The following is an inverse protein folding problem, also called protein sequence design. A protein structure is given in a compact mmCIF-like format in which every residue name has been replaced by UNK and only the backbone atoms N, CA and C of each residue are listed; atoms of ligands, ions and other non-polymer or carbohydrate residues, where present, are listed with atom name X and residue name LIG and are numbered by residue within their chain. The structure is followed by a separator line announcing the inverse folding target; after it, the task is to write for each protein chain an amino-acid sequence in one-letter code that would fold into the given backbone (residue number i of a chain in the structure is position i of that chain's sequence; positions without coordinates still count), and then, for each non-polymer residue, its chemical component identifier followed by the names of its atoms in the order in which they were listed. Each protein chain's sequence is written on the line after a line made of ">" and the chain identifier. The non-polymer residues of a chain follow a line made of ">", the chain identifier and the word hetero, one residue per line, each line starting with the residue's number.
data_IF_096194030913
#
_entry.id   IF_096194030913
#
_cell.length_a   1.000
_cell.length_b   1.000
_cell.length_c   1.000
_cell.angle_alpha   90.00
_cell.angle_beta   90.00
_cell.angle_gamma   90.00
#
_symmetry.space_group_name_H-M   'P 1'
#
loop_
_entity.id
_entity.type
_entity.pdbx_description
1 polymer ?
#
# COMPACT_ATOMS: atom_id res chain seq x y z
N UNK A 1 -2.24 -3.10 -16.59
CA UNK A 1 -1.87 -4.07 -15.66
C UNK A 1 -0.27 -3.66 -15.35
N UNK A 2 -0.13 -3.97 -14.11
CA UNK A 2 1.56 -3.77 -13.58
C UNK A 2 1.80 -4.89 -12.09
N UNK A 3 2.62 -5.03 -11.86
CA UNK A 3 3.40 -5.85 -11.45
C UNK A 3 5.06 -6.22 -10.62
N UNK A 4 5.01 -5.73 -9.62
CA UNK A 4 6.68 -6.13 -9.02
C UNK A 4 7.14 -7.69 -8.43
N UNK A 5 7.77 -8.13 -8.25
CA UNK A 5 8.32 -9.27 -6.90
C UNK A 5 9.71 -8.90 -7.27
N UNK A 6 9.91 -8.68 -5.77
CA UNK A 6 11.48 -8.93 -5.57
C UNK A 6 11.53 -10.10 -3.89
N UNK A 7 12.80 -10.57 -4.27
CA UNK A 7 13.15 -11.85 -3.21
C UNK A 7 14.54 -11.36 -2.84
N UNK A 8 14.66 -12.07 -1.28
CA UNK A 8 15.66 -11.75 -0.76
C UNK A 8 16.71 -12.92 -1.30
N UNK A 9 17.97 -13.08 -1.89
CA UNK A 9 18.87 -13.65 -2.25
C UNK A 9 19.61 -14.20 -0.89
N UNK A 10 18.99 -14.24 0.01
CA UNK A 10 20.82 -14.20 1.10
C UNK A 10 19.91 -13.84 2.33
N UNK A 11 20.76 -14.80 3.58
CA UNK A 11 20.17 -14.62 4.82
C UNK A 11 20.20 -13.40 6.08
N UNK A 12 20.56 -12.63 5.38
CA UNK A 12 20.97 -11.54 6.18
C UNK A 12 19.69 -9.91 6.14
N UNK A 13 18.57 -9.96 4.95
CA UNK A 13 17.30 -9.63 4.81
C UNK A 13 16.71 -9.16 5.59
N UNK A 14 15.65 -8.44 6.51
CA UNK A 14 14.88 -8.43 6.92
C UNK A 14 13.31 -9.07 6.47
N UNK A 15 13.39 -8.76 5.17
CA UNK A 15 12.23 -9.23 4.42
C UNK A 15 12.55 -10.58 3.04
N UNK A 16 12.04 -11.66 3.25
CA UNK A 16 12.11 -12.90 2.39
C UNK A 16 11.63 -12.42 0.94
N UNK A 17 10.65 -11.73 0.80
CA UNK A 17 10.38 -11.46 -0.11
C UNK A 17 8.90 -10.32 -0.37
N UNK A 18 8.89 -9.36 -1.64
CA UNK A 18 7.90 -8.51 -1.70
C UNK A 18 7.16 -8.95 -3.34
N UNK A 19 5.60 -8.50 -2.41
CA UNK A 19 5.23 -9.22 -4.11
C UNK A 19 3.92 -7.84 -3.92
N UNK A 20 4.12 -7.63 -5.40
CA UNK A 20 3.08 -6.60 -5.76
C UNK A 20 2.49 -6.65 -7.04
N UNK A 21 0.87 -6.22 -7.14
CA UNK A 21 0.56 -6.20 -8.22
C UNK A 21 -1.14 -5.68 -8.75
N UNK A 22 -1.48 -4.75 -9.61
CA UNK A 22 -2.57 -4.50 -10.04
C UNK A 22 -2.78 -3.87 -11.07
N UNK A 23 -4.02 -3.39 -11.40
CA UNK A 23 -4.80 -2.78 -12.50
C UNK A 23 -5.00 -1.28 -12.33
N UNK A 24 -5.03 -0.81 -13.55
CA UNK A 24 -5.44 0.69 -13.56
C UNK A 24 -6.52 0.79 -15.05
N UNK A 25 -7.97 0.88 -14.65
CA UNK A 25 -8.95 1.43 -15.83
C UNK A 25 -8.95 2.54 -15.86
N UNK A 26 -8.55 3.39 -17.12
CA UNK A 26 -8.72 4.75 -17.32
C UNK A 26 -10.62 5.06 -18.46
N UNK A 27 -11.12 5.78 -18.31
CA UNK A 27 -11.73 6.29 -18.70
C UNK A 27 -13.57 5.69 -18.19
N UNK A 28 -13.22 5.44 -16.67
CA UNK A 28 -14.40 4.40 -16.28
C UNK A 28 -15.83 4.66 -16.21
N UNK A 29 -16.12 5.76 -16.67
CA UNK A 29 -17.78 6.05 -16.81
C UNK A 29 -17.90 6.84 -18.21
N UNK A 30 -19.38 6.98 -19.14
CA UNK A 30 -19.68 8.37 -19.70
C UNK A 30 -19.51 9.79 -19.14
N UNK A 31 -18.61 10.18 -19.87
CA UNK A 31 -18.82 12.04 -19.25
C UNK A 31 -17.54 12.07 -18.56
N UNK A 32 -16.91 10.54 -18.13
CA UNK A 32 -15.26 10.60 -17.55
C UNK A 32 -14.19 10.24 -18.01
N UNK A 33 -13.68 10.44 -19.32
CA UNK A 33 -12.91 9.85 -19.87
C UNK A 33 -11.28 9.78 -19.34
N UNK A 34 -11.08 10.80 -18.58
CA UNK A 34 -9.89 11.26 -17.39
C UNK A 34 -9.87 10.59 -16.42
N UNK A 35 -10.96 9.65 -15.65
CA UNK A 35 -11.22 9.33 -14.43
C UNK A 35 -10.78 7.87 -14.56
N UNK A 36 -10.27 7.33 -13.52
CA UNK A 36 -9.06 6.26 -13.32
C UNK A 36 -9.68 5.01 -11.78
N UNK A 37 -9.91 3.56 -12.14
CA UNK A 37 -10.08 3.00 -11.18
C UNK A 37 -9.20 2.26 -11.10
N UNK A 38 -8.51 2.43 -9.68
CA UNK A 38 -7.82 1.32 -9.62
C UNK A 38 -7.86 0.40 -8.93
N UNK A 39 -6.79 -0.41 -8.46
CA UNK A 39 -7.39 -2.01 -7.82
C UNK A 39 -5.69 -2.40 -7.78
N UNK A 40 -5.08 -3.11 -6.50
CA UNK A 40 -3.49 -3.10 -6.27
C UNK A 40 -3.67 -4.27 -4.98
N UNK A 41 -3.07 -5.01 -5.12
CA UNK A 41 -2.39 -5.56 -3.78
C UNK A 41 -0.66 -5.50 -3.93
N UNK A 42 -0.96 -6.15 -2.31
CA UNK A 42 0.98 -5.89 -1.81
C UNK A 42 1.00 -7.15 -0.98
N UNK A 43 1.76 -7.92 -0.76
CA UNK A 43 1.61 -8.62 0.17
C UNK A 43 3.61 -8.72 0.95
N UNK A 44 4.18 -8.65 1.55
CA UNK A 44 5.33 -8.48 2.53
C UNK A 44 5.51 -9.61 3.49
N UNK A 45 6.71 -10.25 2.91
CA UNK A 45 7.32 -11.57 3.80
C UNK A 45 8.69 -11.09 4.76
N UNK A 46 8.39 -10.96 5.67
CA UNK A 46 9.38 -10.96 6.87
C UNK A 46 10.00 -12.11 6.64
N UNK A 47 11.28 -11.81 6.88
CA UNK A 47 12.35 -13.47 7.30
C UNK A 47 12.15 -13.78 8.19
N UNK A 48 12.65 -14.62 8.83
CA UNK A 48 12.95 -15.43 10.49
C UNK A 48 13.82 -13.91 11.18
N UNK A 49 14.93 -13.43 10.14
CA UNK A 49 15.94 -12.26 10.69
C UNK A 49 14.68 -11.19 11.23
N UNK A 50 13.73 -10.71 10.33
CA UNK A 50 13.24 -9.60 10.38
C UNK A 50 12.12 -9.70 11.94
N UNK A 51 11.78 -10.77 11.99
CA UNK A 51 11.03 -11.37 13.11
C UNK A 51 12.12 -11.48 14.41
N UNK A 52 12.71 -11.39 14.66
CA UNK A 52 13.91 -12.06 15.44
C UNK A 52 13.88 -11.05 16.65
N UNK A 53 13.55 -8.97 16.26
CA UNK A 53 13.39 -9.01 17.85
C UNK A 53 12.32 -8.92 17.93
N UNK A 54 10.99 -8.70 17.49
CA UNK A 54 9.77 -9.14 17.94
C UNK A 54 9.79 -10.90 19.15
N UNK A 55 10.06 -11.15 18.51
CA UNK A 55 10.69 -12.67 18.74
C UNK A 55 11.78 -12.32 20.48
N UNK A 56 12.06 -11.64 20.60
CA UNK A 56 12.71 -11.41 21.64
C UNK A 56 12.04 -10.74 22.56
N UNK A 57 11.32 -9.39 22.36
CA UNK A 57 10.80 -8.78 22.64
C UNK A 57 9.50 -9.37 23.42
N UNK A 58 9.05 -10.48 22.54
CA UNK A 58 7.79 -11.45 23.76
C UNK A 58 8.51 -12.07 24.22
N UNK A 59 10.20 -12.74 24.11
CA UNK A 59 10.18 -14.00 25.18
C UNK A 59 10.71 -12.74 26.97
N UNK A 60 11.30 -11.66 26.33
CA UNK A 60 11.25 -10.74 27.75
C UNK A 60 10.15 -10.91 28.39
N UNK A 61 9.06 -10.58 28.01
CA UNK A 61 7.65 -10.51 28.56
C UNK A 61 7.09 -11.69 28.98
N UNK A 62 7.58 -12.61 28.84
CA UNK A 62 7.36 -14.46 29.05
C UNK A 62 6.18 -14.82 28.04
N UNK A 63 6.16 -14.10 26.82
CA UNK A 63 4.89 -14.42 25.61
C UNK A 63 6.03 -15.48 24.92
N UNK A 64 4.50 -16.79 24.27
CA UNK A 64 5.33 -17.64 23.59
C UNK A 64 5.90 -17.04 22.17
N UNK A 65 7.08 -17.27 21.27
CA UNK A 65 7.75 -16.72 20.33
C UNK A 65 7.65 -17.86 19.23
N UNK A 66 6.31 -18.80 18.92
CA UNK A 66 6.30 -19.37 17.65
C UNK A 66 5.23 -18.57 16.85
N UNK A 67 4.52 -17.91 17.07
CA UNK A 67 2.95 -17.48 16.32
C UNK A 67 3.07 -16.05 16.16
N UNK A 68 4.37 -15.69 15.59
CA UNK A 68 4.83 -14.29 15.36
C UNK A 68 4.45 -13.88 13.36
N UNK A 69 3.25 -13.06 13.39
CA UNK A 69 2.85 -12.70 12.17
C UNK A 69 3.72 -12.21 11.17
N UNK A 70 3.93 -12.69 10.05
CA UNK A 70 5.46 -12.70 8.99
C UNK A 70 5.25 -12.30 7.91
N UNK A 71 4.02 -12.64 7.23
CA UNK A 71 3.20 -11.77 6.05
C UNK A 71 2.04 -10.68 5.97
N UNK A 72 2.51 -9.62 5.91
CA UNK A 72 1.07 -8.54 5.73
C UNK A 72 0.81 -8.60 4.03
N UNK A 73 -0.42 -8.55 4.22
CA UNK A 73 -0.90 -8.14 3.08
C UNK A 73 -2.11 -6.89 3.16
N UNK A 74 -2.36 -6.27 1.88
CA UNK A 74 -2.54 -5.14 1.98
C UNK A 74 -3.60 -5.20 0.46
N UNK A 75 -4.82 -4.73 0.46
CA UNK A 75 -5.54 -4.66 -0.63
C UNK A 75 -5.97 -3.28 -0.75
N UNK A 76 -5.77 -2.52 -2.08
CA UNK A 76 -6.33 -1.67 -2.10
C UNK A 76 -6.90 -0.87 -3.22
N UNK A 77 -8.08 -0.59 -3.55
CA UNK A 77 -9.44 0.04 -4.19
C UNK A 77 -9.43 1.91 -4.12
N UNK A 78 -8.91 2.40 -5.39
CA UNK A 78 -8.29 3.69 -5.62
C UNK A 78 -9.72 4.32 -6.99
N UNK A 79 -9.92 5.72 -6.94
CA UNK A 79 -10.85 6.21 -7.88
C UNK A 79 -10.10 7.71 -7.63
N UNK A 80 -10.01 7.42 -9.26
CA UNK A 80 -8.73 8.81 -9.41
C UNK A 80 -10.29 9.91 -9.94
N UNK A 81 -10.69 10.73 -9.64
CA UNK A 81 -11.69 11.71 -9.93
C UNK A 81 -10.77 13.01 -10.87
N UNK A 82 -11.14 13.29 -11.99
CA UNK A 82 -10.48 14.63 -12.92
C UNK A 82 -11.49 15.66 -12.47
N UNK A 83 -10.83 16.47 -11.42
CA UNK A 83 -12.05 17.75 -11.66
C UNK A 83 -11.87 18.68 -12.40
N UNK A 84 -10.29 19.18 -13.01
CA UNK A 84 -10.15 20.08 -13.53
C UNK A 84 -8.66 19.58 -14.61
N UNK A 85 -8.04 19.74 -15.29
CA UNK A 85 -7.36 19.77 -16.62
C UNK A 85 -6.05 19.44 -15.75
N UNK A 86 -5.73 20.57 -14.09
CA UNK A 86 -4.81 20.59 -13.02
C UNK A 86 -5.11 19.96 -11.89
N UNK A 87 -6.71 19.77 -11.48
CA UNK A 87 -6.48 18.78 -10.22
C UNK A 87 -7.29 17.20 -10.22
N UNK A 88 -6.85 16.69 -9.83
CA UNK A 88 -7.51 15.50 -9.58
C UNK A 88 -7.35 15.29 -8.02
N UNK A 89 -8.55 14.45 -7.78
CA UNK A 89 -8.71 13.99 -6.58
C UNK A 89 -9.12 12.54 -6.28
N UNK A 90 -8.44 11.42 -5.78
CA UNK A 90 -8.33 9.91 -5.49
C UNK A 90 -8.69 9.51 -4.36
N UNK A 91 -9.61 9.04 -3.79
CA UNK A 91 -10.36 9.00 -2.67
C UNK A 91 -9.69 7.59 -3.27
N UNK A 92 -9.26 6.37 -1.86
CA UNK A 92 -8.63 5.03 -1.64
C UNK A 92 -9.56 4.42 -0.43
N UNK A 93 -9.63 2.95 -0.35
CA UNK A 93 -10.02 2.34 0.37
C UNK A 93 -8.46 1.14 0.62
N UNK A 94 -8.26 0.99 1.60
CA UNK A 94 -7.38 0.36 1.86
C UNK A 94 -7.91 -1.47 3.05
N UNK A 95 -7.48 -2.64 2.65
CA UNK A 95 -7.52 -3.28 3.85
C UNK A 95 -6.41 -3.86 3.96
N UNK A 96 -5.84 -3.83 5.19
CA UNK A 96 -4.61 -4.80 5.32
C UNK A 96 -4.95 -5.18 6.50
N UNK A 97 -4.00 -7.07 6.08
CA UNK A 97 -3.88 -8.11 6.87
C UNK A 97 -3.17 -8.56 7.24
N UNK A 98 -3.37 -8.89 9.01
CA UNK A 98 -1.94 -8.95 9.34
C UNK A 98 -0.98 -8.19 9.29
N UNK A 99 -1.45 -6.70 9.95
CA UNK A 99 -0.18 -5.81 9.87
C UNK A 99 1.01 -6.28 10.69
N UNK A 100 2.22 -5.71 10.33
CA UNK A 100 3.55 -5.57 10.44
C UNK A 100 3.77 -5.16 11.95
N UNK A 101 4.24 -5.67 12.92
CA UNK A 101 4.43 -5.09 14.61
C UNK A 101 6.38 -4.97 14.37
N UNK A 102 7.28 -4.61 13.46
CA UNK A 102 8.24 -3.99 13.16
C UNK A 102 8.35 -3.10 14.25
N UNK A 103 7.79 -2.31 14.20
CA UNK A 103 7.72 -0.58 15.33
C UNK A 103 7.48 -0.97 16.53
N UNK A 104 6.74 -2.00 16.51
CA UNK A 104 5.89 -2.22 17.98
C UNK A 104 6.15 -3.32 18.50
N UNK A 105 7.63 -3.59 18.76
CA UNK A 105 8.00 -5.22 18.95
C UNK A 105 7.33 -5.45 20.42
N UNK A 106 7.20 -4.44 21.39
CA UNK A 106 6.41 -5.10 22.46
C UNK A 106 5.23 -5.49 23.00
N UNK A 107 4.73 -5.40 21.83
CA UNK A 107 3.28 -5.24 22.01
C UNK A 107 2.87 -6.68 22.25
N UNK A 108 1.90 -7.06 22.80
CA UNK A 108 1.59 -8.68 23.44
C UNK A 108 0.88 -9.48 22.38
N UNK A 109 -0.33 -8.75 21.77
CA UNK A 109 -0.71 -9.17 20.92
C UNK A 109 -0.81 -9.04 19.40
N UNK A 110 -1.12 -9.45 18.58
CA UNK A 110 -0.99 -8.93 17.31
C UNK A 110 -1.41 -7.80 16.93
N UNK A 111 -1.21 -6.95 16.09
CA UNK A 111 -1.86 -6.31 15.42
C UNK A 111 -3.12 -6.39 14.76
N UNK A 112 -4.65 -5.95 14.52
CA UNK A 112 -5.46 -6.60 14.18
C UNK A 112 -5.72 -6.23 13.03
N UNK A 113 -6.49 -6.79 12.08
CA UNK A 113 -6.47 -5.98 10.62
C UNK A 113 -7.55 -4.89 10.42
N UNK A 114 -6.91 -4.03 9.60
CA UNK A 114 -7.33 -2.30 9.98
C UNK A 114 -8.60 -2.31 8.49
N UNK A 115 -9.03 -1.44 8.45
CA UNK A 115 -9.65 -0.90 7.05
C UNK A 115 -9.18 0.42 7.16
N UNK A 116 -8.60 0.96 6.14
CA UNK A 116 -8.45 2.73 6.06
C UNK A 116 -8.73 3.35 4.76
N UNK A 117 -9.89 4.53 5.35
CA UNK A 117 -9.97 5.71 3.89
C UNK A 117 -9.01 6.29 3.78
N UNK A 118 -9.00 6.77 2.66
CA UNK A 118 -8.01 7.88 2.92
C UNK A 118 -8.25 8.54 1.34
N UNK A 119 -7.69 9.52 0.84
CA UNK A 119 -8.10 10.61 -0.05
C UNK A 119 -6.56 11.13 0.00
N UNK A 120 -6.30 10.94 -1.74
CA UNK A 120 -4.87 11.99 -2.19
C UNK A 120 -5.68 13.12 -3.00
N UNK A 121 -5.06 14.34 -3.21
CA UNK A 121 -5.22 15.26 -3.98
C UNK A 121 -4.02 15.64 -4.69
N UNK A 122 -3.95 15.78 -6.05
CA UNK A 122 -2.83 15.89 -6.91
C UNK A 122 -3.37 17.35 -7.42
N UNK A 123 -2.11 18.14 -7.84
CA UNK A 123 -2.73 19.77 -8.47
C UNK A 123 -1.13 19.15 -9.08
N UNK A 124 -1.29 19.84 -10.29
CA UNK A 124 -0.48 20.55 -11.32
C UNK A 124 -0.42 21.79 -11.63
N UNK A 125 0.69 22.28 -11.11
CA UNK A 125 0.82 23.88 -11.01
C UNK A 125 0.85 24.53 -12.07
N UNK A 126 1.52 24.33 -13.31
CA UNK A 126 1.93 24.84 -14.39
C UNK A 126 0.18 25.03 -15.21
N UNK A 127 -0.17 23.48 -14.93
CA UNK A 127 -1.74 23.77 -16.08
C UNK A 127 -2.77 24.43 -14.94
N UNK A 128 -2.18 24.53 -13.89
CA UNK A 128 -3.10 25.88 -13.09
C UNK A 128 -2.83 27.22 -13.72
N UNK A 129 -1.91 27.54 -13.79
CA UNK A 129 -0.90 28.59 -13.87
C UNK A 129 -1.23 29.07 -15.41
N UNK A 130 -1.74 28.38 -16.38
CA UNK A 130 -2.31 28.24 -17.94
C UNK A 130 -0.64 28.21 -18.59
N UNK A 131 0.33 27.69 -17.89
CA UNK A 131 1.52 27.47 -18.77
C UNK A 131 1.64 25.95 -19.15
N UNK A 132 1.06 25.08 -18.56
CA UNK A 132 0.87 24.01 -19.70
C UNK A 132 -0.66 23.57 -19.88
N UNK A 133 -0.80 22.37 -20.88
CA UNK A 133 -2.12 21.56 -21.02
C UNK A 133 -2.48 20.60 -20.36
N UNK A 134 -3.57 20.56 -19.66
CA UNK A 134 -4.15 18.95 -19.05
C UNK A 134 -4.43 18.17 -19.56
N UNK A 135 -5.27 16.96 -18.46
CA UNK A 135 -6.06 16.36 -19.38
C UNK A 135 -7.56 17.00 -19.76
N UNK A 136 -8.15 16.52 -21.51
CA UNK A 136 -9.48 17.45 -21.43
C UNK A 136 -9.03 19.05 -21.46
N UNK A 137 -8.04 19.60 -21.80
CA UNK A 137 -7.56 21.07 -22.50
C UNK A 137 -7.84 21.10 -24.09
N UNK A 138 -8.30 22.33 -24.27
CA UNK A 138 -8.26 22.74 -25.89
C UNK A 138 -7.09 23.16 -26.09
#
# INVERSE_FOLDING_TARGET
>A
MFGVVIGGTGGRQTQDYFLEGGAVLTGTFPGRPYDTLGLVFAMEKLSPLGTANIRAARASLGLGTRNVESLQTILELSYGIQLTPAVRLMPNLQYVIDPDQTRFPFRPKPIPDAFVIGAKLSVDLFTLAGLAKGPGSQ
#
